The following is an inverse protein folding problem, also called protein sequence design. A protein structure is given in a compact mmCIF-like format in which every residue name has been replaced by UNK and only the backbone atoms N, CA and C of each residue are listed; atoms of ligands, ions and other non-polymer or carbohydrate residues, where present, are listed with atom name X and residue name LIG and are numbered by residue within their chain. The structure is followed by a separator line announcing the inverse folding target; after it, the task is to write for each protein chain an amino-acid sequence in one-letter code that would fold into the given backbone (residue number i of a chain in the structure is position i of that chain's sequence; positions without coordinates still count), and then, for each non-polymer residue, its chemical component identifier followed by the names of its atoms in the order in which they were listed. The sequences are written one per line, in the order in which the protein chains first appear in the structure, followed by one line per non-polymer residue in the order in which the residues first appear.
data_IF_373311925804
#
_entry.id   IF_373311925804
#
_cell.length_a   1.000
_cell.length_b   1.000
_cell.length_c   1.000
_cell.angle_alpha   90.00
_cell.angle_beta   90.00
_cell.angle_gamma   90.00
#
_symmetry.space_group_name_H-M   'P 1'
#
loop_
_entity.id
_entity.type
_entity.pdbx_description
1 polymer ?
#
# COMPACT_ATOMS: atom_id res chain seq x y z
N UNK A 1 17.57 0.54 -0.20
CA UNK A 1 16.32 1.44 0.06
C UNK A 1 15.17 0.85 1.44
N UNK A 2 14.66 1.94 2.17
CA UNK A 2 13.88 1.35 3.70
C UNK A 2 12.67 1.86 3.54
N UNK A 3 11.52 1.23 3.72
CA UNK A 3 10.27 1.66 4.39
C UNK A 3 9.86 1.55 5.33
N UNK A 4 9.70 3.17 5.99
CA UNK A 4 9.56 3.09 7.47
C UNK A 4 7.66 2.48 7.73
N UNK A 5 7.71 2.29 8.57
CA UNK A 5 6.31 2.31 9.25
C UNK A 5 5.76 3.53 10.07
N UNK A 6 4.97 4.89 9.71
CA UNK A 6 4.77 5.70 10.33
C UNK A 6 4.30 5.84 11.65
N UNK A 7 3.70 4.25 12.30
CA UNK A 7 3.35 4.48 13.77
C UNK A 7 4.45 4.18 15.13
N UNK A 8 5.86 3.22 14.53
CA UNK A 8 6.68 2.87 14.92
C UNK A 8 7.71 2.39 15.05
N UNK A 9 8.28 3.88 13.91
CA UNK A 9 9.66 3.85 13.13
C UNK A 9 9.94 3.06 12.72
N UNK A 10 10.25 1.28 12.67
CA UNK A 10 10.48 0.25 11.93
C UNK A 10 10.82 0.27 10.87
N UNK A 11 11.73 -0.33 10.00
CA UNK A 11 12.14 0.02 8.45
C UNK A 11 12.50 -1.15 8.00
N UNK A 12 11.49 -1.59 6.79
CA UNK A 12 11.35 -2.78 6.04
C UNK A 12 11.94 -2.48 4.88
N UNK A 13 12.89 -4.11 4.20
CA UNK A 13 13.17 -4.02 3.19
C UNK A 13 11.54 -3.92 1.89
N UNK A 14 11.77 -3.46 0.54
CA UNK A 14 10.54 -3.93 0.11
C UNK A 14 10.06 -4.99 0.00
N UNK A 15 10.64 -6.05 -0.16
CA UNK A 15 9.91 -7.44 -0.21
C UNK A 15 8.79 -7.57 0.85
N UNK A 16 9.55 -7.23 2.19
CA UNK A 16 8.87 -7.69 3.43
C UNK A 16 7.59 -6.24 3.56
N UNK A 17 8.15 -5.60 2.91
CA UNK A 17 6.66 -4.18 3.18
C UNK A 17 5.91 -4.70 2.37
N UNK A 18 5.77 -4.82 1.02
CA UNK A 18 5.03 -4.80 0.00
C UNK A 18 4.51 -6.40 0.13
N UNK A 19 4.90 -7.56 0.61
CA UNK A 19 4.05 -8.78 0.94
C UNK A 19 3.11 -8.62 2.51
N UNK A 20 3.10 -7.98 3.11
CA UNK A 20 2.83 -6.98 4.20
C UNK A 20 1.26 -6.41 3.56
N UNK A 21 1.61 -6.29 2.24
CA UNK A 21 0.46 -5.21 1.81
C UNK A 21 -0.85 -6.25 1.30
N UNK A 22 -2.33 -5.91 1.70
CA UNK A 22 -3.21 -6.53 1.15
C UNK A 22 -4.62 -5.84 0.94
N UNK A 23 -5.75 -6.72 0.88
CA UNK A 23 -6.86 -6.05 0.62
C UNK A 23 -7.02 -4.69 -0.14
N UNK A 24 -7.04 -5.04 -1.38
CA UNK A 24 -7.28 -3.69 -2.58
C UNK A 24 -8.41 -3.09 -2.70
N UNK A 25 -8.47 -1.62 -1.78
CA UNK A 25 -10.07 -1.38 -1.72
C UNK A 25 -10.04 -0.20 -3.57
N UNK A 26 -10.33 -1.16 -4.55
CA UNK A 26 -10.37 -0.40 -5.73
C UNK A 26 -11.24 0.52 -5.87
N UNK A 27 -12.18 0.64 -4.95
CA UNK A 27 -13.32 1.68 -5.22
C UNK A 27 -12.27 3.13 -4.98
N UNK A 28 -12.02 3.10 -3.99
CA UNK A 28 -10.74 4.01 -3.31
C UNK A 28 -9.53 4.16 -3.45
N UNK A 29 -8.80 3.45 -4.51
CA UNK A 29 -7.42 3.26 -4.67
C UNK A 29 -6.76 3.17 -3.41
N UNK A 30 -6.66 2.22 -2.82
CA UNK A 30 -6.00 2.43 -1.43
C UNK A 30 -5.86 0.73 -1.30
N UNK A 31 -4.58 0.69 -0.96
CA UNK A 31 -4.32 -0.99 0.11
C UNK A 31 -4.39 -0.73 1.36
N UNK A 32 -4.49 -1.71 1.95
CA UNK A 32 -4.15 -2.03 3.27
C UNK A 32 -2.92 -2.44 3.29
N UNK A 33 -2.03 -2.22 4.44
CA UNK A 33 -0.83 -2.34 5.15
C UNK A 33 -0.51 -2.44 6.27
N UNK A 34 -0.96 -4.02 6.96
CA UNK A 34 -0.20 -3.94 8.50
C UNK A 34 1.32 -4.42 8.89
N UNK A 35 1.59 -3.43 10.07
CA UNK A 35 2.74 -3.20 10.12
C UNK A 35 3.31 -4.94 10.62
N UNK A 36 4.73 -5.60 9.87
CA UNK A 36 4.68 -6.69 10.85
C UNK A 36 5.39 -6.82 12.03
N UNK A 37 5.91 -5.45 12.31
CA UNK A 37 6.49 -5.56 13.58
C UNK A 37 5.76 -5.17 14.79
N UNK A 38 4.45 -3.82 14.81
CA UNK A 38 3.85 -3.41 15.73
C UNK A 38 2.19 -4.02 15.43
N UNK A 39 1.90 -4.58 14.68
CA UNK A 39 0.67 -4.75 14.03
C UNK A 39 0.07 -3.63 13.49
N UNK A 40 0.41 -2.24 13.35
CA UNK A 40 -0.69 -1.05 12.71
C UNK A 40 -1.12 -1.20 11.45
N UNK A 41 -2.03 -1.11 11.61
CA UNK A 41 -2.77 -1.05 10.43
C UNK A 41 -3.04 0.29 9.26
N UNK A 42 -2.66 0.78 8.32
CA UNK A 42 -2.59 1.51 7.68
C UNK A 42 -3.00 1.02 6.29
N UNK A 43 -4.01 2.69 5.41
CA UNK A 43 -4.79 2.33 4.42
C UNK A 43 -3.69 3.39 3.51
N UNK A 44 -3.15 2.95 2.40
CA UNK A 44 -2.08 3.75 1.86
C UNK A 44 -2.29 3.67 0.32
N UNK A 45 -2.29 4.78 -0.41
CA UNK A 45 -1.73 5.05 -1.82
C UNK A 45 -0.74 4.74 -2.68
N UNK A 46 -0.69 3.51 -3.35
CA UNK A 46 0.55 3.68 -4.02
C UNK A 46 0.57 4.40 -5.07
N UNK A 47 1.55 5.14 -5.65
CA UNK A 47 1.92 6.18 -6.44
C UNK A 47 3.12 5.97 -7.25
N UNK A 48 3.27 6.14 -8.61
CA UNK A 48 4.49 6.27 -9.01
C UNK A 48 5.81 7.19 -8.35
N UNK A 49 6.63 5.92 -8.44
CA UNK A 49 7.91 6.39 -6.96
C UNK A 49 7.75 6.80 -6.10
N UNK A 50 6.40 6.75 -5.33
CA UNK A 50 6.08 6.77 -3.93
C UNK A 50 4.92 6.21 -3.41
N UNK A 51 4.98 5.60 -2.28
CA UNK A 51 4.02 5.62 -1.21
C UNK A 51 3.01 7.15 -0.64
N UNK A 52 1.77 6.73 -0.74
CA UNK A 52 0.85 8.44 -0.27
C UNK A 52 0.22 7.60 1.29
N UNK A 53 0.63 8.10 2.71
CA UNK A 53 -0.26 7.71 3.56
C UNK A 53 -1.21 8.98 3.99
N UNK A 54 -2.03 8.69 4.67
CA UNK A 54 -3.21 9.43 4.53
C UNK A 54 -4.67 9.31 5.93
N UNK A 55 -5.94 9.48 4.96
CA UNK A 55 -6.69 9.44 5.73
C UNK A 55 -8.53 9.53 4.85
N UNK A 56 -9.75 9.19 5.36
CA UNK A 56 -10.41 9.43 3.98
C UNK A 56 -10.98 10.58 5.00
N UNK A 57 -11.34 11.37 3.94
CA UNK A 57 -11.70 12.42 4.28
C UNK A 57 -12.89 13.15 2.92
N UNK A 58 -14.31 13.45 3.52
CA UNK A 58 -15.71 13.76 2.91
C UNK A 58 -15.74 12.73 1.20
N UNK A 59 -15.31 11.49 2.01
CA UNK A 59 -15.45 10.23 0.69
C UNK A 59 -14.59 10.22 -0.32
N UNK A 60 -13.29 10.60 -0.33
CA UNK A 60 -11.89 10.67 -0.97
C UNK A 60 -10.98 10.18 0.51
N UNK A 61 -9.90 9.67 -0.55
CA UNK A 61 -8.85 9.67 0.52
C UNK A 61 -7.62 11.07 -0.12
N UNK A 62 -7.26 11.56 1.17
CA UNK A 62 -6.70 12.54 0.85
C UNK A 62 -4.93 11.82 1.48
N UNK A 63 -4.04 12.46 0.69
CA UNK A 63 -3.02 12.19 0.89
C UNK A 63 -2.08 13.11 1.94
N UNK A 64 -1.66 12.74 3.08
CA UNK A 64 -0.50 14.14 3.57
C UNK A 64 0.75 13.75 3.86
N UNK A 65 1.06 12.23 4.16
CA UNK A 65 2.35 12.21 4.54
C UNK A 65 2.54 11.31 2.93
N UNK A 66 4.33 11.68 2.53
CA UNK A 66 4.72 10.49 1.16
C UNK A 66 5.94 10.47 1.64
N UNK A 67 6.09 9.13 1.35
CA UNK A 67 7.30 8.09 1.26
C UNK A 67 7.97 8.11 -0.35
N UNK A 68 9.56 8.42 -0.43
CA UNK A 68 10.03 8.27 -1.79
C UNK A 68 10.11 7.11 -2.14
N UNK A 69 9.77 6.48 -2.92
CA UNK A 69 10.13 4.66 -3.18
C UNK A 69 10.31 4.84 -4.91
N UNK A 70 11.90 5.33 -5.29
CA UNK A 70 12.29 5.62 -6.78
C UNK A 70 12.03 4.67 -7.35
N UNK A 71 11.48 4.44 -9.03
CA UNK A 71 11.38 3.12 -9.57
C UNK A 71 10.04 2.49 -8.96
N UNK A 72 9.52 2.89 -7.88
CA UNK A 72 7.95 2.01 -7.95
C UNK A 72 7.07 2.25 -8.88
N UNK A 73 6.77 1.56 -9.53
CA UNK A 73 5.32 1.36 -10.17
C UNK A 73 4.37 0.20 -10.51
N UNK A 74 2.58 0.77 -10.37
CA UNK A 74 1.75 -0.27 -10.53
C UNK A 74 1.06 0.13 -11.66
N UNK A 75 0.01 -1.07 -11.64
CA UNK A 75 -0.37 -1.65 -12.81
C UNK A 75 -1.96 -2.04 -11.86
N UNK A 76 -2.89 -0.79 -12.31
CA UNK A 76 -4.39 -1.93 -11.74
C UNK A 76 -5.20 -2.58 -12.72
N UNK A 77 -5.20 -3.66 -12.44
CA UNK A 77 -6.26 -4.66 -12.77
C UNK A 77 -7.70 -4.87 -12.44
N UNK A 78 -8.11 -5.57 -13.04
CA UNK A 78 -9.81 -5.39 -12.62
C UNK A 78 -10.28 -5.95 -11.35
N UNK A 79 -9.48 -6.40 -10.52
CA UNK A 79 -9.87 -7.29 -9.10
C UNK A 79 -8.41 -7.20 -8.43
N UNK A 80 -7.42 -6.29 -8.17
CA UNK A 80 -6.31 -6.76 -7.96
C UNK A 80 -5.32 -5.02 -8.24
N UNK A 81 -4.72 -5.24 -7.58
CA UNK A 81 -3.33 -4.13 -8.19
C UNK A 81 -1.90 -4.65 -8.19
N UNK A 82 -1.13 -4.67 -9.03
CA UNK A 82 0.13 -5.48 -9.41
C UNK A 82 1.08 -3.87 -9.17
N UNK A 83 1.92 -4.44 -7.97
CA UNK A 83 2.95 -3.04 -7.23
C UNK A 83 4.61 -3.83 -8.13
N UNK A 84 5.27 -3.02 -8.79
CA UNK A 84 6.53 -3.47 -9.27
C UNK A 84 7.78 -2.35 -8.66
N UNK A 85 8.65 -2.92 -8.34
CA UNK A 85 9.91 -2.42 -7.78
C UNK A 85 10.87 -2.82 -8.49
N UNK A 86 11.91 -2.63 -9.62
CA UNK A 86 13.08 -3.08 -10.15
C UNK A 86 12.39 -4.50 -10.58
N UNK A 87 13.09 -5.13 -10.19
CA UNK A 87 12.83 -6.86 -10.63
C UNK A 87 11.60 -7.90 -9.99
N UNK A 88 10.83 -6.98 -8.83
CA UNK A 88 10.66 -7.49 -8.50
C UNK A 88 8.92 -7.38 -8.29
N UNK A 89 7.67 -7.76 -8.19
CA UNK A 89 6.45 -7.60 -8.31
C UNK A 89 5.57 -8.23 -7.32
N UNK A 90 4.91 -7.72 -6.81
CA UNK A 90 3.77 -7.67 -5.99
C UNK A 90 2.32 -7.77 -6.28
N UNK A 91 1.45 -8.88 -5.85
CA UNK A 91 0.06 -8.65 -6.23
C UNK A 91 -0.92 -8.52 -5.14
N UNK A 92 -1.88 -7.33 -4.92
CA UNK A 92 -2.89 -7.30 -3.89
C UNK A 92 -3.89 -7.21 -4.37
N UNK A 93 -4.33 -8.68 -4.36
CA UNK A 93 -5.94 -8.78 -4.37
C UNK A 93 -6.92 -8.01 -3.69
N UNK A 94 -7.91 -7.61 -4.47
CA UNK A 94 -9.30 -7.30 -3.60
C UNK A 94 -10.69 -8.27 -2.99
N UNK A 95 -9.94 -7.46 -2.22
CA UNK A 95 -11.19 -8.38 -1.11
C UNK A 95 -12.61 -8.12 -1.60
N UNK A 96 -12.86 -9.37 -2.32
CA UNK A 96 -14.40 -9.64 -2.60
C UNK A 96 -15.54 -9.60 -1.37
N UNK A 97 -15.99 -8.77 -0.60
CA UNK A 97 -16.65 -9.12 0.39
C UNK A 97 -17.51 -10.52 0.05
N UNK A 98 -17.11 -11.12 0.40
CA UNK A 98 -18.25 -12.34 0.66
C UNK A 98 -19.50 -12.13 0.99
N UNK A 99 -21.20 -11.79 0.99
CA UNK A 99 -22.12 -11.23 1.43
C UNK A 99 -22.33 -12.40 2.47
N UNK A 100 -22.30 -11.77 3.61
CA UNK A 100 -22.20 -12.67 4.64
C UNK A 100 -23.87 -13.24 4.78
#
# INVERSE_FOLDING_TARGET
MLIPCLACESRFGPDEYFNACSDYNRGLDLVSWTCPHCGNRDDLRVLPGELGFGYPCRGRFDVHDRVRVPGLRRQRGELRLDISLERSSWRVHTRLRQPA
#
